data_IF_067620942455
#
_entry.id   IF_067620942455
#
_cell.length_a   1.000
_cell.length_b   1.000
_cell.length_c   1.000
_cell.angle_alpha   90.00
_cell.angle_beta   90.00
_cell.angle_gamma   90.00
#
_symmetry.space_group_name_H-M   'P 1'
#
loop_
_entity.id
_entity.type
_entity.pdbx_description
1 polymer ?
#
# COMPACT_ATOMS: atom_id res chain seq x y z
N UNK A 1 -11.80 12.69 -7.02
CA UNK A 1 -11.59 10.96 -6.20
C UNK A 1 -9.93 11.60 -6.22
N UNK A 2 -9.05 11.32 -5.01
CA UNK A 2 -7.85 11.26 -4.57
C UNK A 2 -7.20 9.76 -4.10
N UNK A 3 -6.50 9.13 -4.30
CA UNK A 3 -6.20 8.02 -4.06
C UNK A 3 -5.29 8.25 -2.77
N UNK A 4 -5.35 6.85 -1.89
CA UNK A 4 -4.45 6.91 -0.85
C UNK A 4 -3.03 6.33 -0.56
N UNK A 5 -2.02 6.43 -0.59
CA UNK A 5 -0.57 6.23 -0.77
C UNK A 5 -0.67 5.44 0.30
N UNK A 6 -0.07 3.74 0.80
CA UNK A 6 0.11 3.60 2.13
C UNK A 6 1.74 3.03 1.42
N UNK A 7 2.78 2.80 2.74
CA UNK A 7 3.91 1.92 2.55
C UNK A 7 3.99 1.33 3.75
N UNK A 8 4.60 0.34 3.17
CA UNK A 8 5.08 -0.45 4.14
C UNK A 8 6.37 -1.48 4.04
N UNK A 9 7.29 -0.86 5.33
CA UNK A 9 8.61 -1.73 5.22
C UNK A 9 8.54 -2.89 4.92
N UNK A 10 9.74 -3.48 4.02
CA UNK A 10 9.58 -4.60 3.90
C UNK A 10 11.08 -5.42 5.05
N UNK A 11 10.95 -5.97 5.34
CA UNK A 11 12.20 -7.17 6.79
C UNK A 11 12.22 -8.32 5.68
N UNK A 12 12.36 -8.66 4.60
CA UNK A 12 12.49 -9.85 4.48
C UNK A 12 12.71 -9.92 3.12
N UNK A 13 12.13 -11.33 2.52
CA UNK A 13 12.11 -11.64 0.80
C UNK A 13 11.22 -10.84 0.17
N UNK A 14 11.05 -10.12 -0.86
CA UNK A 14 10.17 -9.42 -1.30
C UNK A 14 8.76 -9.80 -1.40
N UNK A 15 7.84 -10.31 -1.38
CA UNK A 15 6.71 -10.42 -1.89
C UNK A 15 6.33 -10.63 -3.38
N UNK A 16 6.04 -11.38 -3.29
CA UNK A 16 5.56 -11.97 -5.29
C UNK A 16 4.25 -10.44 -5.66
N UNK A 17 4.82 -9.53 -6.13
CA UNK A 17 4.19 -8.10 -6.48
C UNK A 17 2.96 -8.47 -7.74
N UNK A 18 2.94 -9.88 -8.76
CA UNK A 18 2.05 -10.03 -9.10
C UNK A 18 0.87 -10.49 -8.65
N UNK A 19 1.03 -11.80 -7.58
CA UNK A 19 -0.04 -12.17 -6.48
C UNK A 19 -0.64 -10.98 -5.93
N UNK A 20 0.17 -9.90 -5.13
CA UNK A 20 -0.61 -8.71 -4.55
C UNK A 20 -1.50 -8.31 -5.57
N UNK A 21 -0.69 -7.74 -6.56
CA UNK A 21 -1.17 -6.83 -7.31
C UNK A 21 -2.74 -7.88 -7.89
N UNK A 22 -2.53 -8.66 -8.08
CA UNK A 22 -4.42 -9.61 -8.73
C UNK A 22 -4.77 -9.37 -7.24
N UNK A 23 -4.67 -9.36 -6.05
CA UNK A 23 -5.49 -9.84 -4.61
C UNK A 23 -6.49 -8.29 -5.02
N UNK A 24 -5.04 -7.54 -5.23
CA UNK A 24 -5.77 -5.72 -4.52
C UNK A 24 -6.31 -5.55 -5.96
N UNK A 25 -6.26 -5.86 -6.96
CA UNK A 25 -6.72 -5.35 -8.06
C UNK A 25 -8.44 -5.85 -8.14
N UNK A 26 -8.44 -7.28 -7.65
CA UNK A 26 -9.82 -7.52 -7.25
C UNK A 26 -10.56 -6.35 -6.35
N UNK A 27 -9.97 -5.81 -5.33
CA UNK A 27 -10.94 -5.31 -4.75
C UNK A 27 -10.70 -3.49 -5.19
N UNK A 28 -9.69 -3.20 -5.91
CA UNK A 28 -9.59 -1.74 -6.41
C UNK A 28 -8.83 -2.08 -8.04
N UNK A 29 -9.38 -1.96 -8.99
CA UNK A 29 -9.22 -1.80 -10.39
C UNK A 29 -8.01 -1.40 -10.38
N UNK A 30 -7.79 0.05 -9.50
CA UNK A 30 -6.92 1.39 -10.18
C UNK A 30 -5.56 0.89 -9.00
N UNK A 31 -5.36 0.08 -8.31
CA UNK A 31 -4.04 0.04 -7.64
C UNK A 31 -2.84 0.35 -8.36
N UNK A 32 -2.30 0.88 -8.07
CA UNK A 32 -1.00 0.82 -8.20
C UNK A 32 -0.36 0.14 -6.99
N UNK A 33 0.97 -0.79 -7.52
CA UNK A 33 2.01 -1.31 -6.70
C UNK A 33 3.46 -0.98 -7.06
N UNK A 34 3.94 -0.64 -6.24
CA UNK A 34 5.93 -0.61 -6.77
C UNK A 34 6.65 -0.32 -5.21
N UNK A 35 7.54 -1.36 -5.73
CA UNK A 35 8.80 -1.70 -4.03
C UNK A 35 9.78 -0.56 -4.82
N UNK A 36 10.46 0.38 -3.93
CA UNK A 36 11.66 0.70 -3.94
C UNK A 36 12.58 -0.01 -3.78
N UNK A 37 13.74 -0.14 -4.47
CA UNK A 37 14.76 -0.72 -4.32
C UNK A 37 15.46 -0.62 -3.17
N UNK A 38 16.29 0.62 -2.85
CA UNK A 38 16.96 0.99 -1.93
C UNK A 38 16.88 0.70 -0.46
N UNK A 39 15.00 1.52 -0.52
CA UNK A 39 14.67 1.44 0.83
C UNK A 39 13.84 0.10 1.35
N UNK A 40 13.44 -0.73 0.11
CA UNK A 40 12.76 -2.07 0.40
C UNK A 40 11.31 -1.40 1.09
N UNK A 41 11.07 -0.84 0.72
CA UNK A 41 9.39 0.01 0.78
C UNK A 41 8.54 -0.17 0.00
N UNK A 42 7.83 -1.11 0.09
CA UNK A 42 6.74 -1.35 -1.14
C UNK A 42 5.54 -0.60 -0.79
N UNK A 43 4.91 0.19 -2.08
CA UNK A 43 3.98 1.63 -2.00
C UNK A 43 2.82 0.87 -2.99
N UNK A 44 1.78 1.62 -2.26
CA UNK A 44 0.66 0.93 -3.00
C UNK A 44 -0.20 2.70 -2.76
N UNK A 45 -0.88 2.64 -4.13
CA UNK A 45 -1.76 3.63 -4.12
C UNK A 45 -3.08 3.09 -4.38
N UNK A 46 -4.25 3.11 -3.93
CA UNK A 46 -5.41 3.03 -3.80
C UNK A 46 -6.38 3.78 -3.20
N UNK A 47 -7.79 3.42 -3.46
CA UNK A 47 -8.98 4.26 -3.49
C UNK A 47 -9.10 3.56 -2.24
N UNK A 48 -8.94 2.28 -1.58
CA UNK A 48 -9.32 1.59 -0.58
C UNK A 48 -8.72 2.14 0.79
N UNK A 49 -9.32 1.96 1.79
CA UNK A 49 -9.25 2.69 3.03
C UNK A 49 -8.45 1.36 3.83
N UNK A 50 -7.79 1.75 5.08
CA UNK A 50 -7.04 0.78 5.65
C UNK A 50 -7.15 -0.13 5.54
N UNK A 51 -9.09 -0.23 6.41
CA UNK A 51 -9.45 -1.58 7.12
C UNK A 51 -9.64 -2.59 5.45
N UNK A 52 -9.87 -1.94 4.29
CA UNK A 52 -10.11 -2.89 3.60
C UNK A 52 -8.87 -3.18 2.44
N UNK A 53 -7.99 -2.48 3.02
CA UNK A 53 -6.35 -2.81 2.29
C UNK A 53 -5.71 -3.71 2.78
N UNK A 54 -6.22 -4.14 4.25
CA UNK A 54 -5.33 -5.24 5.20
C UNK A 54 -5.51 -6.40 4.66
N UNK A 55 -7.17 -6.90 4.44
CA UNK A 55 -7.34 -8.60 4.20
C UNK A 55 -6.85 -8.64 2.91
N UNK A 56 -6.91 -7.39 1.76
CA UNK A 56 -6.29 -7.98 0.08
C UNK A 56 -4.92 -8.69 0.38
N UNK A 57 -4.28 -7.23 1.44
CA UNK A 57 -2.71 -7.83 1.54
C UNK A 57 -2.40 -9.32 2.07
N UNK A 58 -3.51 -9.48 2.78
CA UNK A 58 -3.28 -10.85 3.48
C UNK A 58 -3.21 -12.24 2.58
N UNK A 59 -4.35 -11.44 1.78
CA UNK A 59 -4.62 -12.51 0.37
C UNK A 59 -3.42 -12.62 -0.37
N UNK A 60 -2.90 -11.11 -0.89
CA UNK A 60 -2.43 -11.33 -1.63
C UNK A 60 -0.39 -12.04 -1.14
N UNK A 61 -0.91 -12.69 0.20
CA UNK A 61 0.53 -12.93 0.47
C UNK A 61 1.49 -12.72 1.61
N UNK A 62 0.85 -11.25 1.37
CA UNK A 62 1.47 -10.69 2.47
C UNK A 62 0.84 -9.86 3.98
N UNK A 63 0.64 -10.95 4.81
CA UNK A 63 -0.22 -10.59 5.92
C UNK A 63 0.43 -9.50 7.05
N UNK A 64 0.08 -8.11 6.81
CA UNK A 64 0.62 -7.29 7.83
C UNK A 64 -0.20 -6.57 8.45
N UNK A 65 -0.10 -6.03 9.53
CA UNK A 65 -1.10 -5.29 10.56
C UNK A 65 -1.19 -3.81 10.48
N UNK A 66 -2.09 -3.63 10.98
CA UNK A 66 -2.22 -2.26 10.95
C UNK A 66 -1.06 -1.31 10.92
N UNK A 67 -0.22 -1.69 12.21
CA UNK A 67 0.74 -0.95 12.43
C UNK A 67 2.12 -0.88 11.76
N UNK A 68 1.70 -1.62 10.22
CA UNK A 68 2.81 -1.96 9.54
C UNK A 68 2.42 -1.30 8.21
N UNK A 69 1.58 -0.73 8.54
CA UNK A 69 1.24 0.00 7.27
C UNK A 69 0.96 1.30 7.40
N UNK A 70 1.97 2.04 6.41
CA UNK A 70 1.98 3.47 7.11
C UNK A 70 1.60 4.02 6.03
N UNK A 71 0.15 5.27 6.42
CA UNK A 71 -0.22 5.67 5.29
C UNK A 71 0.33 7.52 5.23
N UNK A 72 0.54 7.87 3.94
CA UNK A 72 1.10 8.76 3.42
C UNK A 72 0.45 9.89 3.25
N UNK A 73 0.52 11.03 4.11
CA UNK A 73 -0.06 12.03 4.05
C UNK A 73 -1.08 12.93 2.53
N UNK A 74 -1.02 13.41 2.53
CA UNK A 74 -1.68 14.28 0.83
C UNK A 74 -0.75 15.75 1.12
N UNK A 75 -0.17 15.44 0.59
CA UNK A 75 0.99 16.63 0.59
C UNK A 75 0.30 18.08 0.02
N UNK A 76 -0.93 18.40 -0.07
CA UNK A 76 -1.18 19.57 -0.85
C UNK A 76 -1.44 20.05 0.21
N UNK A 77 -1.78 19.89 1.56
CA UNK A 77 -2.44 20.34 2.47
C UNK A 77 -1.06 20.78 3.56
N UNK A 78 -0.15 19.98 2.91
CA UNK A 78 1.17 20.56 4.02
C UNK A 78 1.72 21.99 3.94
N UNK A 79 1.01 22.33 2.58
CA UNK A 79 1.57 23.87 2.64
C UNK A 79 0.56 24.61 4.08
N UNK A 80 -1.01 24.16 3.79
CA UNK A 80 -1.26 24.87 4.91
C UNK A 80 -0.89 24.79 5.80
N UNK A 81 -0.62 23.90 6.37
CA UNK A 81 -0.06 23.53 7.81
C UNK A 81 0.57 24.38 8.63
N UNK A 82 1.00 25.09 7.54
CA UNK A 82 2.30 25.90 8.38
C UNK A 82 1.23 26.45 7.95
#
# INVERSE_FOLDING_TARGET
MSMTQFRIPLSGPAPDLQLLEDALQDADPSVLLDIEPLSRVLRISTLLDEHSLLPALGRGGLPVSAAQLERVPSECCGGCGG
#
